data_IF_180172218299
#
_entry.id   IF_180172218299
#
_cell.length_a   1.000
_cell.length_b   1.000
_cell.length_c   1.000
_cell.angle_alpha   90.00
_cell.angle_beta   90.00
_cell.angle_gamma   90.00
#
_symmetry.space_group_name_H-M   'P 1'
#
loop_
_entity.id
_entity.type
_entity.pdbx_description
1 polymer ?
#
# COMPACT_ATOMS: atom_id res chain seq x y z
N UNK A 1 14.91 -19.59 -8.64
CA UNK A 1 13.68 -19.74 -8.46
C UNK A 1 13.12 -19.13 -9.48
N UNK A 2 11.80 -20.34 -9.66
CA UNK A 2 11.55 -19.92 -11.13
C UNK A 2 10.31 -18.70 -10.96
N UNK A 3 10.90 -17.63 -11.86
CA UNK A 3 9.62 -16.67 -11.58
C UNK A 3 8.54 -17.33 -12.20
N UNK A 4 7.31 -17.46 -11.77
CA UNK A 4 6.09 -17.93 -11.99
C UNK A 4 5.34 -16.52 -12.42
N UNK A 5 4.87 -16.42 -13.26
CA UNK A 5 4.44 -15.33 -13.89
C UNK A 5 2.77 -15.08 -13.25
N UNK A 6 2.06 -16.28 -13.16
CA UNK A 6 0.90 -16.82 -12.42
C UNK A 6 1.24 -15.88 -10.92
N UNK A 7 1.85 -15.63 -10.11
CA UNK A 7 2.34 -15.47 -8.52
C UNK A 7 3.20 -14.15 -8.58
N UNK A 8 3.00 -13.05 -8.79
CA UNK A 8 3.73 -12.25 -8.39
C UNK A 8 2.86 -10.55 -8.84
N UNK A 9 3.23 -9.32 -8.01
CA UNK A 9 3.15 -8.65 -8.40
C UNK A 9 2.09 -7.76 -9.89
N UNK A 10 2.62 -8.37 -10.99
CA UNK A 10 2.08 -8.10 -11.95
C UNK A 10 0.93 -8.78 -12.35
N UNK A 11 0.75 -10.41 -11.65
CA UNK A 11 -0.53 -11.12 -11.69
C UNK A 11 -1.73 -10.85 -11.32
N UNK A 12 -1.52 -9.46 -10.26
CA UNK A 12 -2.67 -8.90 -9.61
C UNK A 12 -3.30 -7.89 -9.98
N UNK A 13 -4.73 -7.84 -10.93
CA UNK A 13 -5.28 -7.15 -11.16
C UNK A 13 -5.87 -5.53 -10.41
N UNK A 14 -6.01 -4.50 -10.75
CA UNK A 14 -6.08 -3.25 -9.62
C UNK A 14 -7.21 -3.69 -8.84
N UNK A 15 -8.35 -4.23 -9.56
CA UNK A 15 -9.69 -4.82 -9.18
C UNK A 15 -8.96 -5.62 -7.49
N UNK A 16 -8.10 -6.61 -8.06
CA UNK A 16 -7.42 -7.48 -6.66
C UNK A 16 -6.73 -6.82 -5.72
N UNK A 17 -5.78 -5.76 -6.19
CA UNK A 17 -5.40 -4.84 -5.15
C UNK A 17 -6.31 -3.83 -4.11
N UNK A 18 -7.25 -3.64 -4.75
CA UNK A 18 -8.23 -2.45 -4.41
C UNK A 18 -8.70 -3.91 -3.49
N UNK A 19 -9.20 -4.51 -3.58
CA UNK A 19 -9.93 -5.55 -2.54
C UNK A 19 -8.71 -6.10 -1.28
N UNK A 20 -8.00 -6.40 -1.87
CA UNK A 20 -6.61 -6.73 -0.71
C UNK A 20 -6.18 -5.35 0.18
N UNK A 21 -6.31 -4.64 -0.31
CA UNK A 21 -6.43 -3.22 0.84
C UNK A 21 -7.18 -2.56 1.53
N UNK A 22 -8.84 -3.05 0.74
CA UNK A 22 -10.08 -2.91 1.87
C UNK A 22 -10.14 -3.52 2.78
N UNK A 23 -9.43 -4.96 2.76
CA UNK A 23 -9.72 -6.20 3.68
C UNK A 23 -8.72 -6.01 4.60
N UNK A 24 -6.87 -5.15 4.31
CA UNK A 24 -6.64 -4.50 5.06
C UNK A 24 -6.77 -3.74 5.89
N UNK A 25 -7.61 -2.30 5.62
CA UNK A 25 -7.98 -1.28 5.98
C UNK A 25 -9.28 -2.33 6.62
N UNK A 26 -10.06 -2.77 6.64
CA UNK A 26 -10.97 -3.94 8.35
C UNK A 26 -10.21 -4.49 8.85
N UNK A 27 -8.91 -4.68 8.94
CA UNK A 27 -8.17 -5.39 9.69
C UNK A 27 -7.24 -4.54 10.90
N UNK A 28 -6.44 -3.83 9.28
CA UNK A 28 -6.05 -2.91 10.63
C UNK A 28 -6.21 -1.17 10.47
N UNK A 29 -7.30 -0.83 10.96
CA UNK A 29 -8.14 0.51 11.38
C UNK A 29 -7.20 2.08 10.80
N UNK A 30 -5.97 1.84 11.48
CA UNK A 30 -4.96 2.73 10.94
C UNK A 30 -5.09 3.16 9.73
N UNK A 31 -5.23 2.09 8.98
CA UNK A 31 -4.64 1.89 7.65
C UNK A 31 -6.21 2.94 7.18
N UNK A 32 -7.01 3.14 7.68
CA UNK A 32 -8.39 3.62 7.25
C UNK A 32 -8.49 5.21 7.70
N UNK A 33 -7.56 5.84 8.74
CA UNK A 33 -7.32 6.84 8.81
C UNK A 33 -5.89 7.51 8.21
N UNK A 34 -5.71 7.41 6.90
CA UNK A 34 -4.68 7.64 6.02
C UNK A 34 -4.71 9.32 5.77
N UNK A 35 -3.37 10.11 5.56
CA UNK A 35 -3.03 11.51 5.03
C UNK A 35 -3.57 11.33 3.77
N UNK A 36 -3.72 12.75 3.11
CA UNK A 36 -4.20 12.61 1.67
C UNK A 36 -2.71 12.29 0.68
N UNK A 37 -2.06 12.49 1.38
CA UNK A 37 0.00 11.83 1.07
C UNK A 37 -0.58 9.89 0.51
N UNK A 38 -0.93 9.64 1.50
CA UNK A 38 -0.88 8.51 2.12
C UNK A 38 -2.18 7.33 1.11
N UNK A 39 -3.35 8.27 0.88
CA UNK A 39 -4.44 7.80 -0.18
C UNK A 39 -3.77 7.95 -1.35
N UNK A 40 -2.95 9.02 -1.73
CA UNK A 40 -2.46 8.72 -3.21
C UNK A 40 -1.42 7.25 -3.43
N UNK A 41 -0.56 7.29 -2.12
CA UNK A 41 0.21 5.46 -2.40
C UNK A 41 -0.87 4.61 -2.87
N UNK A 42 -1.67 4.45 -1.95
CA UNK A 42 -2.89 3.40 -1.93
C UNK A 42 -3.30 3.73 -3.29
N UNK A 43 -3.73 4.61 -4.57
CA UNK A 43 -4.00 4.48 -5.71
C UNK A 43 -3.03 4.00 -6.27
N UNK A 44 -2.09 4.72 -6.24
CA UNK A 44 -0.93 3.82 -6.97
C UNK A 44 -0.41 2.47 -6.80
N UNK A 45 -0.34 2.07 -5.46
CA UNK A 45 -0.57 0.43 -5.00
C UNK A 45 -1.71 -0.24 -6.13
N UNK A 46 -2.91 0.43 -5.86
CA UNK A 46 -3.71 -0.68 -6.79
C UNK A 46 -3.64 -0.20 -8.25
N UNK A 47 -3.09 1.16 -8.53
CA UNK A 47 -2.90 1.40 -10.04
C UNK A 47 -1.89 -0.26 -10.84
N UNK A 48 -0.95 -0.54 -9.88
CA UNK A 48 0.25 -1.59 -10.18
C UNK A 48 1.46 -0.39 -10.18
N UNK A 49 1.46 -0.10 -9.94
CA UNK A 49 2.79 1.44 -10.05
C UNK A 49 3.77 1.18 -8.49
N UNK A 50 3.10 0.71 -7.39
CA UNK A 50 3.99 1.06 -6.10
C UNK A 50 3.30 -0.72 -5.85
N UNK A 51 4.65 -0.98 -5.15
CA UNK A 51 4.60 -2.60 -4.44
C UNK A 51 4.50 -2.32 -3.05
N UNK A 52 3.26 -3.35 -2.00
CA UNK A 52 2.72 -2.70 -0.87
C UNK A 52 3.96 -2.63 0.25
N UNK A 53 5.16 -3.08 -0.67
CA UNK A 53 6.52 -2.39 0.61
C UNK A 53 7.03 -0.96 0.49
N UNK A 54 6.78 -0.67 -0.61
CA UNK A 54 7.01 1.27 -0.87
C UNK A 54 6.09 1.47 0.07
N UNK A 55 4.78 1.22 -0.73
CA UNK A 55 3.61 1.87 0.78
C UNK A 55 3.87 1.96 2.18
N UNK A 56 4.52 0.59 2.67
CA UNK A 56 4.91 0.35 3.71
C UNK A 56 5.94 1.16 4.01
N UNK A 57 6.91 1.53 3.76
CA UNK A 57 8.02 2.37 3.94
C UNK A 57 7.74 3.78 3.92
N UNK A 58 6.70 4.52 2.74
CA UNK A 58 6.41 5.45 2.90
C UNK A 58 5.75 6.25 3.69
N UNK A 59 5.42 4.82 4.65
CA UNK A 59 3.82 5.68 5.28
C UNK A 59 4.49 5.62 6.81
N UNK A 60 5.84 5.34 6.81
CA UNK A 60 6.92 4.74 8.50
C UNK A 60 7.43 6.28 8.10
N UNK A 61 7.84 6.33 6.91
CA UNK A 61 8.93 7.64 6.84
C UNK A 61 7.99 8.68 7.15
N UNK A 62 6.68 9.32 6.56
CA UNK A 62 6.12 10.36 7.03
C UNK A 62 5.46 9.94 8.52
N UNK A 63 5.21 8.96 9.21
CA UNK A 63 5.18 8.74 10.74
C UNK A 63 6.43 9.39 11.38
N UNK A 64 7.71 8.83 11.04
CA UNK A 64 8.80 9.41 11.51
C UNK A 64 8.95 11.20 11.10
N UNK A 65 8.78 11.51 9.92
CA UNK A 65 8.82 12.66 9.96
C UNK A 65 7.80 13.48 11.00
N UNK A 66 6.59 13.18 10.97
CA UNK A 66 5.72 13.48 12.13
C UNK A 66 5.93 13.53 13.66
N UNK A 67 7.01 12.33 14.17
CA UNK A 67 7.07 12.06 14.99
C UNK A 67 8.52 13.17 15.52
N UNK A 68 9.46 13.20 14.48
CA UNK A 68 10.51 14.35 14.83
C UNK A 68 10.39 15.50 14.78
N UNK A 69 8.86 15.96 14.71
CA UNK A 69 8.08 17.60 14.86
C UNK A 69 7.81 18.04 15.88
N UNK A 70 7.62 16.56 17.35
CA UNK A 70 7.07 16.87 18.48
C UNK A 70 8.09 17.14 19.28
#
# INVERSE_FOLDING_TARGET
MSHNPKFGPAAQTPEQRAWVLEQMQRIIPVLKKASPYIQQLYARYVAGELSWTQVSQARADEQTAKGLAR
#
